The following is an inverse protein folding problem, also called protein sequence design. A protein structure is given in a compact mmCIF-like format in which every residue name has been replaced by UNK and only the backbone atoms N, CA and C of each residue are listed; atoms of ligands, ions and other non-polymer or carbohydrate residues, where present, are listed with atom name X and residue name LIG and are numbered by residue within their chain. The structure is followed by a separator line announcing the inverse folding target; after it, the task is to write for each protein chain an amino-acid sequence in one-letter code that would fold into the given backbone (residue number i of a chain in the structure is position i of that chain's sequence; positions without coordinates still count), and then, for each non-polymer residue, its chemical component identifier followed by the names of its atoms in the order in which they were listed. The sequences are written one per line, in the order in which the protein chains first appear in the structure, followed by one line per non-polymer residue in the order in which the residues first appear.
data_IF_114911186049
#
_entry.id   IF_114911186049
#
_cell.length_a   1.000
_cell.length_b   1.000
_cell.length_c   1.000
_cell.angle_alpha   90.00
_cell.angle_beta   90.00
_cell.angle_gamma   90.00
#
_symmetry.space_group_name_H-M   'P 1'
#
loop_
_entity.id
_entity.type
_entity.pdbx_description
1 polymer ?
#
# COMPACT_ATOMS: atom_id res chain seq x y z
N UNK A 1 39.65 -21.82 -0.22
CA UNK A 1 38.67 -21.47 -1.67
C UNK A 1 37.16 -21.71 -0.95
N UNK A 2 37.16 -20.45 -0.83
CA UNK A 2 35.39 -20.10 -0.22
C UNK A 2 34.48 -20.65 -1.13
N UNK A 3 33.75 -21.43 -1.05
CA UNK A 3 32.47 -22.04 -1.84
C UNK A 3 31.43 -20.68 -1.70
N UNK A 4 31.43 -20.05 -2.66
CA UNK A 4 30.36 -18.95 -2.78
C UNK A 4 28.84 -19.96 -2.93
N UNK A 5 28.32 -19.50 -1.56
CA UNK A 5 26.38 -19.90 -1.65
C UNK A 5 26.17 -19.39 -3.01
N UNK A 6 25.60 -19.63 -4.22
CA UNK A 6 24.90 -19.52 -5.03
C UNK A 6 23.78 -18.83 -3.72
N UNK A 7 23.14 -17.39 -4.05
CA UNK A 7 22.07 -16.74 -3.12
C UNK A 7 20.57 -17.43 -3.65
N UNK A 8 20.23 -17.89 -2.93
CA UNK A 8 18.55 -18.82 -2.93
C UNK A 8 18.01 -17.71 -3.12
N UNK A 9 17.09 -17.43 -4.20
CA UNK A 9 16.41 -16.16 -4.36
C UNK A 9 15.24 -16.35 -3.69
N UNK A 10 15.14 -15.79 -2.18
CA UNK A 10 14.61 -15.62 -1.37
C UNK A 10 13.39 -15.52 -1.98
N UNK A 11 11.88 -15.83 -1.91
CA UNK A 11 10.68 -14.81 -2.66
C UNK A 11 10.51 -13.33 -2.17
N UNK A 12 9.93 -12.76 -3.75
CA UNK A 12 9.97 -11.25 -3.23
C UNK A 12 8.40 -11.46 -2.26
N UNK A 13 8.54 -10.91 -1.46
CA UNK A 13 7.25 -10.42 -0.40
C UNK A 13 7.14 -8.91 -0.61
N UNK A 14 5.59 -9.08 -0.89
CA UNK A 14 4.87 -7.85 -1.74
C UNK A 14 3.82 -7.91 -0.48
N UNK A 15 3.99 -6.53 0.49
CA UNK A 15 2.66 -5.99 1.13
C UNK A 15 1.58 -5.43 0.25
N UNK A 16 0.18 -5.48 0.03
CA UNK A 16 -0.52 -4.84 -0.61
C UNK A 16 -1.27 -4.30 0.38
N UNK A 17 -1.89 -2.64 0.80
CA UNK A 17 -2.51 -2.07 1.10
C UNK A 17 -3.76 -1.44 0.41
N UNK A 18 -5.29 -2.02 0.70
CA UNK A 18 -5.88 -1.59 -0.31
C UNK A 18 -6.65 -0.34 0.31
N UNK A 19 -6.72 0.81 -0.10
CA UNK A 19 -7.24 2.17 0.44
C UNK A 19 -8.48 2.72 -0.70
N UNK A 20 -9.38 3.33 0.05
CA UNK A 20 -9.96 3.85 -0.59
C UNK A 20 -11.04 4.89 0.06
N UNK A 21 -10.98 6.38 -0.87
CA UNK A 21 -11.45 7.81 0.06
C UNK A 21 -13.27 7.21 -0.14
N UNK A 22 -13.59 6.66 -0.79
CA UNK A 22 -15.16 6.66 -0.85
C UNK A 22 -15.78 5.56 0.30
N UNK A 23 -16.69 5.68 1.26
CA UNK A 23 -16.91 4.95 2.40
C UNK A 23 -18.00 5.44 3.03
N UNK A 24 -19.22 4.52 2.69
CA UNK A 24 -20.27 4.76 2.94
C UNK A 24 -20.61 5.05 4.68
N UNK A 25 -19.67 4.13 5.85
CA UNK A 25 -19.73 4.15 6.98
C UNK A 25 -18.96 5.69 8.12
N UNK A 26 -18.07 5.60 6.99
CA UNK A 26 -17.10 7.20 7.56
C UNK A 26 -16.40 7.26 6.60
N UNK A 27 -16.86 8.76 5.60
CA UNK A 27 -16.36 8.76 4.84
C UNK A 27 -14.65 9.73 4.98
N UNK A 28 -13.89 9.13 3.97
CA UNK A 28 -12.71 9.80 4.15
C UNK A 28 -11.70 9.14 5.35
N UNK A 29 -12.03 8.17 6.12
CA UNK A 29 -11.85 7.58 6.86
C UNK A 29 -10.17 7.13 6.73
N UNK A 30 -9.32 6.78 5.59
CA UNK A 30 -7.84 6.53 5.20
C UNK A 30 -7.07 7.88 5.69
N UNK A 31 -7.54 8.82 5.70
CA UNK A 31 -7.04 10.50 5.59
C UNK A 31 -7.28 10.79 6.60
N UNK A 32 -8.39 10.81 7.54
CA UNK A 32 -8.99 11.02 8.67
C UNK A 32 -7.64 10.87 9.76
N UNK A 33 -7.34 12.64 10.71
CA UNK A 33 -5.78 12.55 11.32
C UNK A 33 -6.18 11.95 13.04
N UNK A 34 -5.77 10.95 12.98
CA UNK A 34 -5.35 10.72 14.43
C UNK A 34 -3.92 11.00 15.04
N UNK A 35 -4.18 11.80 16.29
CA UNK A 35 -2.57 12.49 16.92
C UNK A 35 -2.22 12.50 15.58
N UNK A 36 -2.53 13.49 14.89
CA UNK A 36 -1.34 14.41 13.98
C UNK A 36 -1.00 13.44 12.79
N UNK A 37 -1.56 12.39 12.55
CA UNK A 37 -1.17 11.47 11.38
C UNK A 37 -2.29 11.28 10.63
N UNK A 38 -2.58 10.79 9.39
CA UNK A 38 -3.58 10.12 8.83
C UNK A 38 -3.61 8.95 9.46
N UNK A 39 -4.50 8.25 9.46
CA UNK A 39 -4.65 6.55 9.84
C UNK A 39 -3.70 5.41 8.88
N UNK A 40 -3.82 6.14 7.47
CA UNK A 40 -3.06 5.37 6.54
C UNK A 40 -1.66 5.33 6.59
N UNK A 41 -0.96 6.66 7.25
CA UNK A 41 0.33 6.91 7.64
C UNK A 41 0.98 5.91 8.67
N UNK A 42 -0.03 5.59 9.52
CA UNK A 42 0.57 4.30 11.04
C UNK A 42 0.45 3.10 9.90
N UNK A 43 -0.32 2.72 9.19
CA UNK A 43 -0.29 1.25 8.53
C UNK A 43 1.11 1.31 7.62
N UNK A 44 1.50 2.55 6.91
CA UNK A 44 2.44 2.41 6.17
C UNK A 44 4.04 2.33 7.02
N UNK A 45 3.81 2.89 7.93
CA UNK A 45 5.33 2.96 9.13
C UNK A 45 4.87 1.78 9.78
N UNK A 46 4.43 0.89 9.94
CA UNK A 46 3.97 -0.46 10.57
C UNK A 46 4.47 -1.77 9.37
N UNK A 47 4.25 -1.05 8.37
CA UNK A 47 4.74 -2.05 7.45
C UNK A 47 6.42 -1.96 7.24
N UNK A 48 6.69 -0.88 6.75
CA UNK A 48 8.20 -0.39 6.81
C UNK A 48 9.53 -1.47 8.29
N UNK A 49 8.53 -1.21 8.94
CA UNK A 49 9.83 -1.52 10.08
C UNK A 49 9.77 -3.47 9.53
N UNK A 50 8.78 -3.85 8.80
CA UNK A 50 9.27 -5.54 8.97
C UNK A 50 10.63 -5.90 7.53
N UNK A 51 11.12 -7.04 8.07
CA UNK A 51 12.48 -7.47 7.85
C UNK A 51 12.10 -8.29 6.51
N UNK A 52 10.82 -8.72 6.23
CA UNK A 52 10.72 -9.81 5.21
C UNK A 52 9.97 -9.22 4.14
N UNK A 53 9.08 -7.51 4.22
CA UNK A 53 8.32 -7.35 3.52
C UNK A 53 9.88 -6.53 2.88
N UNK A 54 9.65 -7.05 1.28
CA UNK A 54 10.14 -6.04 -0.03
C UNK A 54 9.75 -5.07 -0.42
N UNK A 55 8.77 -4.97 -0.52
CA UNK A 55 8.17 -3.86 -1.43
C UNK A 55 6.42 -3.37 -0.91
N UNK A 56 5.68 -2.16 -0.41
CA UNK A 56 4.63 -1.79 0.22
C UNK A 56 3.51 -0.79 -1.41
N UNK A 57 2.96 -1.84 -1.46
CA UNK A 57 1.70 -1.33 -2.80
C UNK A 57 0.41 -0.51 -1.90
N UNK A 58 0.29 0.61 -2.58
CA UNK A 58 -1.24 0.83 -2.14
C UNK A 58 -2.27 0.72 -3.49
N UNK A 59 -3.25 -0.28 -3.07
CA UNK A 59 -4.13 -0.26 -4.37
C UNK A 59 -5.38 0.52 -4.29
N UNK A 60 -5.48 0.88 -5.05
CA UNK A 60 -6.73 1.91 -4.92
C UNK A 60 -7.39 2.10 -6.33
N UNK A 61 -9.10 2.77 -5.87
CA UNK A 61 -10.29 2.73 -7.17
C UNK A 61 -9.16 3.53 -8.09
N UNK A 62 -9.54 3.55 -9.81
CA UNK A 62 -8.78 4.29 -10.39
C UNK A 62 -10.18 5.71 -10.64
N UNK A 63 -10.36 5.88 -9.27
CA UNK A 63 -10.69 7.56 -10.13
C UNK A 63 -10.31 8.79 -9.08
N UNK A 64 -10.86 10.06 -9.97
CA UNK A 64 -10.15 11.04 -9.06
C UNK A 64 -9.97 11.53 -7.76
N UNK A 65 -10.98 11.26 -6.93
CA UNK A 65 -11.10 10.77 -5.47
C UNK A 65 -9.87 10.62 -4.81
N UNK A 66 -9.80 9.38 -5.93
CA UNK A 66 -8.38 8.44 -5.02
C UNK A 66 -7.14 9.13 -5.40
N UNK A 67 -6.87 10.69 -6.31
CA UNK A 67 -5.85 10.68 -6.82
C UNK A 67 -5.04 11.33 -5.55
N UNK A 68 -5.50 11.98 -4.39
CA UNK A 68 -4.93 12.25 -2.82
C UNK A 68 -4.06 11.23 -2.66
N UNK A 69 -4.21 9.74 -2.64
CA UNK A 69 -4.18 8.65 -2.05
C UNK A 69 -2.52 8.33 -2.65
N UNK A 70 -2.68 8.52 -4.34
CA UNK A 70 -1.41 8.37 -5.17
C UNK A 70 -0.41 9.24 -4.99
N UNK A 71 -0.70 10.29 -4.42
CA UNK A 71 0.41 11.47 -3.73
C UNK A 71 0.56 11.26 -2.45
N UNK A 72 -0.16 10.37 -1.35
CA UNK A 72 0.14 10.10 -0.38
C UNK A 72 1.16 8.88 -0.63
N UNK A 73 0.98 8.00 -1.53
CA UNK A 73 1.91 6.99 -2.10
C UNK A 73 3.17 7.60 -2.16
N UNK A 74 3.47 8.36 -2.90
CA UNK A 74 4.18 9.19 -3.24
C UNK A 74 5.50 9.74 -2.23
N UNK A 75 4.17 10.62 -1.53
CA UNK A 75 4.94 11.10 -0.44
C UNK A 75 5.69 10.24 0.50
N UNK A 76 5.47 8.78 0.59
CA UNK A 76 5.84 7.58 1.20
C UNK A 76 6.76 7.06 0.76
N UNK A 77 6.97 6.99 -0.37
CA UNK A 77 8.17 5.98 -0.95
C UNK A 77 7.80 5.08 -1.06
N UNK A 78 6.49 4.11 -1.57
CA UNK A 78 5.55 3.52 -1.74
C UNK A 78 5.03 3.02 -3.22
N UNK A 79 4.89 2.28 -4.07
CA UNK A 79 4.31 1.73 -5.14
C UNK A 79 2.82 2.16 -4.84
N UNK A 80 2.02 2.28 -5.80
CA UNK A 80 0.62 2.47 -6.08
C UNK A 80 -0.16 2.10 -7.26
N UNK A 81 -0.90 1.41 -7.27
CA UNK A 81 -1.45 0.45 -8.40
C UNK A 81 -3.49 0.92 -8.39
N UNK A 82 -3.86 1.43 -9.24
CA UNK A 82 -5.04 2.00 -9.88
C UNK A 82 -5.79 0.71 -10.08
N UNK A 83 -6.84 0.10 -9.98
CA UNK A 83 -7.51 -0.53 -10.31
C UNK A 83 -9.44 -0.91 -10.18
N UNK A 84 -10.04 -1.80 -10.51
CA UNK A 84 -11.88 -1.10 -10.21
C UNK A 84 -11.99 -0.93 -8.65
N UNK A 85 -13.13 -0.09 -8.76
CA UNK A 85 -13.60 -0.09 -7.81
C UNK A 85 -14.76 -0.65 -7.05
N UNK A 86 -15.43 -1.50 -7.94
CA UNK A 86 -15.99 -2.40 -7.47
C UNK A 86 -15.37 -3.54 -7.52
N UNK A 87 -14.46 -4.27 -7.96
CA UNK A 87 -13.94 -5.44 -8.19
C UNK A 87 -12.74 -5.53 -7.60
N UNK A 88 -13.36 -5.55 -5.85
CA UNK A 88 -12.03 -5.65 -4.90
C UNK A 88 -11.27 -6.60 -5.24
N UNK A 89 -11.48 -7.72 -5.53
CA UNK A 89 -10.07 -8.71 -5.81
C UNK A 89 -9.15 -8.54 -7.00
N UNK A 90 -9.74 -8.14 -8.15
CA UNK A 90 -8.88 -7.39 -9.42
C UNK A 90 -7.99 -6.29 -8.88
N UNK A 91 -9.00 -5.70 -8.27
CA UNK A 91 -7.47 -5.03 -8.00
C UNK A 91 -6.40 -4.83 -6.66
N UNK A 92 -6.77 -6.47 -6.67
CA UNK A 92 -5.26 -6.57 -5.75
C UNK A 92 -4.80 -7.68 -6.50
N UNK A 93 -4.85 -8.77 -6.93
CA UNK A 93 -4.80 -10.14 -7.50
C UNK A 93 -4.51 -10.71 -9.16
N UNK A 94 -5.83 -9.91 -9.61
CA UNK A 94 -5.80 -10.11 -11.06
C UNK A 94 -5.65 -8.80 -12.08
#
# INVERSE_FOLDING_TARGET
MKHKLKSKDFPKICAIVQARISSTRLPGKVLMPICGKPILQYIIERLKFSKLINQIILAIPNTKENDILEEFALRNSIGCYRGSENEVLARIYL
#
